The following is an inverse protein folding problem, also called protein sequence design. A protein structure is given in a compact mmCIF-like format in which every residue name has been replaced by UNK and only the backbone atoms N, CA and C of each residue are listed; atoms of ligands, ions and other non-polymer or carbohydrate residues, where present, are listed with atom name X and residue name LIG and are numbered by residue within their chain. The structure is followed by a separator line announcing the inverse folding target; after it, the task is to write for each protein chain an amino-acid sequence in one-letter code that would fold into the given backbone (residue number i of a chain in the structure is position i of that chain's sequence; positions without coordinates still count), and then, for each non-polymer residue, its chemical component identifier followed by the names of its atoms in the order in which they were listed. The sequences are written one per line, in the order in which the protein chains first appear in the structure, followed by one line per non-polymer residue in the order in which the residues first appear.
data_IF_226075804958
#
_entry.id   IF_226075804958
#
_cell.length_a   1.000
_cell.length_b   1.000
_cell.length_c   1.000
_cell.angle_alpha   90.00
_cell.angle_beta   90.00
_cell.angle_gamma   90.00
#
_symmetry.space_group_name_H-M   'P 1'
#
loop_
_entity.id
_entity.type
_entity.pdbx_description
1 polymer ?
#
# COMPACT_ATOMS: atom_id res chain seq x y z
N UNK A 1 -43.15 -4.72 -35.46
CA UNK A 1 -42.94 -5.45 -34.15
C UNK A 1 -42.02 -4.80 -33.43
N UNK A 2 -41.92 -3.51 -32.98
CA UNK A 2 -40.69 -3.18 -32.01
C UNK A 2 -40.69 -3.43 -30.28
N UNK A 3 -39.77 -4.25 -30.32
CA UNK A 3 -39.18 -4.87 -29.20
C UNK A 3 -38.03 -3.61 -28.70
N UNK A 4 -37.82 -2.92 -27.44
CA UNK A 4 -37.09 -1.91 -26.67
C UNK A 4 -36.31 -2.82 -25.99
N UNK A 5 -35.41 -2.62 -25.48
CA UNK A 5 -34.56 -3.56 -24.69
C UNK A 5 -34.23 -2.71 -23.83
N UNK A 6 -34.56 -2.05 -22.38
CA UNK A 6 -34.30 -1.37 -21.61
C UNK A 6 -32.45 -2.46 -20.74
N UNK A 7 -31.80 -1.87 -21.33
CA UNK A 7 -30.54 -2.39 -20.60
C UNK A 7 -30.50 -1.84 -19.49
N UNK A 8 -30.61 -2.44 -18.44
CA UNK A 8 -30.72 -1.81 -16.87
C UNK A 8 -28.99 -1.74 -16.33
N UNK A 9 -28.42 -0.28 -16.61
CA UNK A 9 -27.26 -0.24 -16.31
C UNK A 9 -27.07 -0.68 -14.86
N UNK A 10 -27.73 -1.28 -14.31
CA UNK A 10 -26.46 -1.93 -12.62
C UNK A 10 -25.05 -1.30 -12.80
N UNK A 11 -24.72 0.19 -12.61
CA UNK A 11 -23.62 0.60 -13.18
C UNK A 11 -22.80 0.38 -11.20
N UNK A 12 -22.60 -0.97 -11.40
CA UNK A 12 -21.19 -2.14 -10.44
C UNK A 12 -20.65 -1.35 -10.23
N UNK A 13 -20.67 0.36 -9.07
CA UNK A 13 -19.18 1.24 -8.20
C UNK A 13 -18.61 -0.33 -8.52
N UNK A 14 -17.51 0.17 -9.69
CA UNK A 14 -16.29 -1.00 -8.79
C UNK A 14 -15.63 -0.48 -7.61
N UNK A 15 -15.11 -1.95 -7.22
CA UNK A 15 -14.73 -1.29 -5.59
C UNK A 15 -12.89 -1.13 -6.50
N UNK A 16 -12.64 0.31 -6.04
CA UNK A 16 -10.91 0.95 -6.10
C UNK A 16 -10.05 0.15 -4.94
N UNK A 17 -9.42 -0.57 -5.87
CA UNK A 17 -8.38 -1.27 -4.92
C UNK A 17 -7.14 -0.14 -4.68
N UNK A 18 -6.27 0.07 -3.80
CA UNK A 18 -5.59 0.89 -3.89
C UNK A 18 -4.50 0.54 -2.83
N UNK A 19 -3.10 -0.11 -3.86
CA UNK A 19 -2.51 -0.76 -3.14
C UNK A 19 -0.87 -0.28 -2.27
N UNK A 20 -1.13 0.07 -0.78
CA UNK A 20 0.07 0.79 0.21
C UNK A 20 1.42 0.54 -1.21
N UNK A 21 2.04 1.77 -1.17
CA UNK A 21 3.54 1.51 -1.64
C UNK A 21 4.44 2.61 -0.45
N UNK A 22 4.63 1.50 0.29
CA UNK A 22 5.76 1.67 1.59
C UNK A 22 6.70 0.91 2.01
N UNK A 23 7.74 1.70 2.12
CA UNK A 23 9.21 0.38 1.58
C UNK A 23 9.77 1.08 3.29
N UNK A 24 9.46 0.14 4.45
CA UNK A 24 10.06 0.88 5.54
C UNK A 24 10.63 -0.39 6.33
N UNK A 25 11.28 -0.08 7.37
CA UNK A 25 11.62 -1.21 7.90
C UNK A 25 11.27 -1.07 9.71
N UNK A 26 10.76 -2.37 10.43
CA UNK A 26 9.95 -1.52 11.66
C UNK A 26 10.42 -2.39 12.62
N UNK A 27 10.08 -2.17 13.64
CA UNK A 27 10.61 -3.05 15.40
C UNK A 27 10.13 -4.16 15.30
N UNK A 28 9.64 -4.50 14.58
CA UNK A 28 8.58 -6.04 14.52
C UNK A 28 8.92 -6.59 12.74
N UNK A 29 8.22 -8.20 12.98
CA UNK A 29 7.93 -8.80 11.71
C UNK A 29 6.42 -9.25 11.16
N UNK A 30 5.54 -8.56 12.39
CA UNK A 30 4.54 -8.73 12.65
C UNK A 30 3.50 -6.81 12.51
N UNK A 31 4.46 -6.36 11.77
CA UNK A 31 4.00 -4.68 11.73
C UNK A 31 3.74 -4.73 10.43
N UNK A 32 2.51 -3.94 9.72
CA UNK A 32 2.21 -3.89 8.62
C UNK A 32 1.55 -2.31 8.46
N UNK A 33 1.70 -1.98 7.06
CA UNK A 33 1.95 -0.67 6.63
C UNK A 33 0.86 -0.35 5.84
N UNK A 34 0.12 0.55 5.65
CA UNK A 34 -1.05 0.86 5.52
C UNK A 34 -0.55 2.59 4.92
N UNK A 35 -0.84 2.98 3.68
CA UNK A 35 -0.66 4.42 3.32
C UNK A 35 -2.34 4.84 2.97
N UNK A 36 -2.94 5.61 4.49
CA UNK A 36 -3.52 6.80 4.36
C UNK A 36 -3.49 7.64 3.89
N UNK A 37 -2.93 8.58 3.12
CA UNK A 37 -2.18 9.46 2.76
C UNK A 37 -3.95 9.90 1.15
N UNK A 38 -4.40 11.08 1.23
CA UNK A 38 -5.56 11.39 0.84
C UNK A 38 -6.78 10.89 1.09
N UNK A 39 -7.27 9.92 2.97
CA UNK A 39 -8.05 10.09 3.61
C UNK A 39 -8.57 11.16 3.94
N UNK A 40 -10.17 11.45 3.91
CA UNK A 40 -10.78 12.30 4.87
C UNK A 40 -11.00 12.30 5.99
N UNK A 41 -10.90 11.02 6.71
CA UNK A 41 -10.64 10.84 7.99
C UNK A 41 -9.42 10.96 9.07
N UNK A 42 -9.91 11.74 10.02
CA UNK A 42 -9.19 12.40 11.43
C UNK A 42 -7.72 10.93 11.68
N UNK A 43 -7.21 11.05 12.21
CA UNK A 43 -6.23 9.96 13.22
C UNK A 43 -7.19 9.09 13.99
N UNK A 44 -7.90 9.78 14.59
CA UNK A 44 -8.51 9.56 15.67
C UNK A 44 -9.79 7.88 15.18
N UNK A 45 -10.44 8.18 13.95
CA UNK A 45 -11.31 7.63 13.02
C UNK A 45 -10.48 6.95 12.51
N UNK A 46 -9.34 6.75 11.79
CA UNK A 46 -8.55 6.01 11.26
C UNK A 46 -8.31 5.05 12.69
N UNK A 47 -7.70 4.93 13.66
CA UNK A 47 -7.06 4.09 14.25
C UNK A 47 -8.82 3.48 14.85
N UNK A 48 -9.66 4.01 15.24
CA UNK A 48 -10.85 3.76 15.72
C UNK A 48 -11.31 2.11 15.13
N UNK A 49 -10.86 2.56 13.24
CA UNK A 49 -11.48 2.20 12.53
C UNK A 49 -10.72 0.66 12.14
N UNK A 50 -9.36 0.63 12.01
CA UNK A 50 -8.24 -0.18 12.09
C UNK A 50 -8.93 -0.91 13.16
N UNK A 51 -8.75 -0.65 14.55
CA UNK A 51 -8.80 -1.70 15.64
C UNK A 51 -10.55 -2.36 15.15
N UNK A 52 -11.63 -1.58 14.99
CA UNK A 52 -12.91 -2.54 14.81
C UNK A 52 -12.94 -3.25 14.12
N UNK A 53 -11.72 -3.73 12.80
CA UNK A 53 -11.81 -4.68 12.11
C UNK A 53 -10.74 -5.20 12.28
N UNK A 54 -9.86 -5.28 13.08
CA UNK A 54 -8.68 -5.69 13.65
C UNK A 54 -8.29 -5.88 14.78
N UNK A 55 -9.45 -6.62 15.85
CA UNK A 55 -8.63 -6.20 17.11
C UNK A 55 -7.92 -6.97 18.03
N UNK A 56 -7.41 -8.23 17.16
CA UNK A 56 -6.07 -8.45 17.84
C UNK A 56 -4.65 -7.83 17.28
N UNK A 57 -5.09 -6.65 16.81
CA UNK A 57 -3.97 -5.91 17.14
C UNK A 57 -3.67 -5.23 18.21
N UNK A 58 -2.04 -5.34 18.60
CA UNK A 58 -1.57 -4.50 19.88
C UNK A 58 -1.41 -3.41 19.27
N UNK A 59 -1.02 -2.42 18.72
CA UNK A 59 -1.11 -0.78 18.63
C UNK A 59 -1.10 -0.32 17.04
N UNK A 60 -1.91 0.49 17.06
CA UNK A 60 -2.17 1.19 15.74
C UNK A 60 -1.30 2.64 16.15
N UNK A 61 -0.10 3.05 15.26
CA UNK A 61 0.50 4.52 15.24
C UNK A 61 0.51 4.76 13.58
N UNK A 62 0.08 6.03 13.90
CA UNK A 62 -0.58 6.96 12.61
C UNK A 62 1.10 8.23 12.66
N UNK A 63 1.61 8.10 11.83
CA UNK A 63 3.10 8.66 11.62
C UNK A 63 3.20 9.21 9.90
N UNK A 64 3.34 11.23 10.09
CA UNK A 64 3.56 11.88 9.17
C UNK A 64 4.84 11.61 8.60
N UNK A 65 5.33 11.05 7.14
CA UNK A 65 6.57 11.37 6.33
C UNK A 65 6.08 12.33 5.50
N UNK A 66 6.61 13.29 5.59
CA UNK A 66 6.65 14.38 4.00
C UNK A 66 5.40 14.45 4.40
N UNK A 67 4.52 14.17 2.73
CA UNK A 67 3.35 14.59 2.42
C UNK A 67 2.33 13.54 2.67
N UNK A 68 2.91 12.28 3.12
CA UNK A 68 2.22 10.12 3.09
C UNK A 68 1.78 10.71 4.87
N UNK A 69 1.01 9.91 4.98
CA UNK A 69 0.47 9.49 6.32
C UNK A 69 -0.04 8.31 6.33
N UNK A 70 1.41 7.56 7.10
CA UNK A 70 1.54 5.89 7.78
C UNK A 70 0.39 5.62 8.61
N UNK A 71 -0.06 5.03 8.50
CA UNK A 71 -0.71 3.86 9.61
C UNK A 71 0.40 2.67 10.00
N UNK A 72 0.61 2.57 10.90
CA UNK A 72 1.13 1.22 11.18
C UNK A 72 0.48 0.65 11.91
N UNK A 73 0.12 -0.66 11.74
CA UNK A 73 -0.65 -1.72 12.27
C UNK A 73 0.61 -3.15 13.15
N UNK A 74 0.56 -3.18 14.37
CA UNK A 74 1.39 -3.67 15.04
C UNK A 74 0.43 -5.14 15.46
N UNK A 75 0.86 -6.41 15.19
CA UNK A 75 0.06 -7.90 15.36
C UNK A 75 1.36 -8.65 16.09
N UNK A 76 0.69 -9.55 17.10
CA UNK A 76 1.77 -10.75 17.35
C UNK A 76 2.22 -11.27 15.94
N UNK A 77 3.20 -11.68 15.80
CA UNK A 77 4.17 -12.25 14.29
C UNK A 77 3.15 -13.44 14.01
N UNK A 78 2.21 -14.17 14.71
CA UNK A 78 2.30 -15.76 14.66
C UNK A 78 0.66 -15.33 14.56
N UNK A 79 -0.01 -14.06 14.69
CA UNK A 79 -1.54 -13.52 14.19
C UNK A 79 -1.84 -13.67 12.78
N UNK A 80 -3.08 -14.61 12.81
CA UNK A 80 -3.72 -15.26 11.30
C UNK A 80 -4.62 -13.37 10.62
N UNK A 81 -4.39 -12.52 11.65
CA UNK A 81 -5.33 -11.28 10.84
C UNK A 81 -4.16 -10.73 9.96
N UNK A 82 -2.92 -11.03 10.46
CA UNK A 82 -1.62 -10.19 9.14
C UNK A 82 -1.82 -10.88 7.31
N UNK A 83 -1.98 -12.49 7.59
CA UNK A 83 -2.35 -12.22 6.27
C UNK A 83 -3.71 -12.22 5.98
N UNK A 84 -4.96 -11.85 6.80
CA UNK A 84 -6.00 -11.87 6.42
C UNK A 84 -6.18 -9.61 6.00
N UNK A 85 -5.44 -9.07 6.86
CA UNK A 85 -5.34 -7.57 6.46
C UNK A 85 -4.26 -7.32 5.30
N UNK A 86 -3.59 -8.41 4.68
CA UNK A 86 -2.59 -8.18 3.49
C UNK A 86 -2.98 -9.01 2.30
N UNK A 87 -4.33 -9.50 2.46
CA UNK A 87 -4.89 -10.00 1.60
C UNK A 87 -6.27 -9.20 1.18
N UNK A 88 -6.93 -8.91 2.27
CA UNK A 88 -8.16 -7.97 2.26
C UNK A 88 -8.49 -6.67 3.03
N UNK A 89 -6.93 -6.24 3.29
CA UNK A 89 -6.34 -4.98 3.62
C UNK A 89 -7.91 -4.14 4.47
N UNK A 90 -8.31 -2.76 4.55
CA UNK A 90 -9.33 -2.26 5.34
C UNK A 90 -10.25 -1.43 4.18
N UNK A 91 -11.54 -1.68 4.58
CA UNK A 91 -12.72 -1.06 4.11
C UNK A 91 -13.12 0.53 5.09
N UNK A 92 -13.35 0.88 4.53
CA UNK A 92 -13.68 2.34 4.99
C UNK A 92 -15.37 2.61 5.55
N UNK A 93 -16.12 3.31 5.97
CA UNK A 93 -17.70 3.40 5.64
C UNK A 93 -17.90 3.94 4.63
N UNK A 94 -19.00 3.42 4.10
CA UNK A 94 -19.59 4.11 2.72
C UNK A 94 -18.79 4.04 1.45
N UNK A 95 -17.66 3.86 1.41
CA UNK A 95 -16.32 3.76 0.48
C UNK A 95 -16.42 2.37 -0.46
N UNK A 96 -16.06 2.73 -1.61
CA UNK A 96 -15.51 1.90 -2.72
C UNK A 96 -14.45 1.58 -2.68
N UNK A 97 -13.33 2.06 -1.71
CA UNK A 97 -12.19 2.45 -2.06
C UNK A 97 -11.57 1.07 -0.86
N UNK A 98 -11.07 0.03 -1.38
CA UNK A 98 -9.95 -0.61 -0.27
C UNK A 98 -8.75 -0.36 -0.38
N UNK A 99 -8.05 -0.12 0.93
CA UNK A 99 -6.83 0.14 0.92
C UNK A 99 -6.38 -1.47 1.08
N UNK A 100 -5.21 -2.10 0.75
CA UNK A 100 -4.31 -3.15 0.79
C UNK A 100 -2.88 -3.05 1.30
N UNK A 101 -2.94 -3.58 2.55
CA UNK A 101 -1.65 -2.73 3.50
C UNK A 101 -0.51 -4.02 2.96
N UNK A 102 0.69 -3.40 3.36
CA UNK A 102 2.10 -4.45 2.98
C UNK A 102 2.79 -4.60 4.49
N UNK A 103 3.20 -5.43 4.30
CA UNK A 103 4.33 -5.89 5.41
C UNK A 103 5.25 -4.51 6.04
N UNK A 104 6.05 -4.43 6.48
CA UNK A 104 7.10 -4.32 6.62
C UNK A 104 8.44 -4.77 6.24
N UNK A 105 9.18 -3.88 5.93
CA UNK A 105 10.82 -4.92 5.20
C UNK A 105 11.41 -5.59 6.65
N UNK A 106 12.22 -6.54 6.64
CA UNK A 106 12.39 -7.24 7.94
C UNK A 106 13.84 -5.83 7.99
N UNK A 107 14.27 -5.75 9.45
CA UNK A 107 14.98 -4.85 9.67
C UNK A 107 16.41 -4.92 9.33
N UNK A 108 16.87 -6.68 9.03
CA UNK A 108 18.34 -7.35 8.77
C UNK A 108 18.00 -6.71 7.43
N UNK A 109 17.01 -6.41 6.32
CA UNK A 109 17.19 -6.36 5.14
C UNK A 109 18.14 -5.01 5.00
N UNK A 110 18.92 -4.38 4.37
CA UNK A 110 19.41 -2.97 4.20
C UNK A 110 18.58 -2.26 3.04
N UNK A 111 17.54 -1.68 3.36
CA UNK A 111 17.00 -0.64 2.47
C UNK A 111 17.77 0.69 1.58
N UNK A 112 18.54 0.48 0.46
CA UNK A 112 18.58 1.59 0.06
C UNK A 112 18.25 2.56 -0.96
N UNK A 113 17.96 3.77 -0.91
CA UNK A 113 17.56 4.70 -1.93
C UNK A 113 18.22 5.08 -2.82
N UNK A 114 18.64 5.02 -3.98
CA UNK A 114 19.43 5.45 -5.35
C UNK A 114 18.77 6.26 -5.55
N UNK A 115 19.79 7.52 -5.90
CA UNK A 115 19.52 8.57 -6.71
C UNK A 115 20.61 8.43 -8.13
N UNK A 116 19.91 8.10 -9.38
CA UNK A 116 20.96 8.12 -10.51
C UNK A 116 20.54 9.83 -11.04
N UNK A 117 22.16 10.29 -11.33
CA UNK A 117 21.92 11.73 -12.28
C UNK A 117 22.45 11.37 -13.66
N UNK A 118 22.49 12.21 -14.35
CA UNK A 118 23.11 11.99 -15.82
C UNK A 118 22.48 10.67 -16.65
N UNK A 119 21.45 10.35 -16.73
CA UNK A 119 20.96 9.22 -17.76
C UNK A 119 20.85 9.46 -19.01
N UNK A 120 21.19 8.36 -19.76
CA UNK A 120 21.07 8.44 -21.01
C UNK A 120 19.36 8.79 -21.36
N UNK A 121 19.44 10.12 -22.58
CA UNK A 121 17.95 10.03 -23.62
C UNK A 121 17.20 8.82 -23.68
N UNK A 122 16.78 8.39 -23.13
CA UNK A 122 15.76 7.09 -23.52
C UNK A 122 14.22 8.03 -23.29
N UNK A 123 13.15 6.77 -23.74
CA UNK A 123 11.68 6.66 -23.60
C UNK A 123 11.68 5.84 -22.08
N UNK A 124 11.03 6.29 -21.26
CA UNK A 124 10.95 6.30 -19.77
C UNK A 124 10.94 4.84 -20.04
N UNK A 125 9.88 4.01 -20.66
CA UNK A 125 9.81 2.40 -20.51
C UNK A 125 11.16 1.90 -20.62
N UNK A 126 12.08 1.86 -21.86
CA UNK A 126 12.94 1.57 -21.98
C UNK A 126 14.47 1.46 -20.54
N UNK A 127 14.40 2.99 -20.67
CA UNK A 127 15.17 3.05 -19.34
C UNK A 127 14.72 2.43 -17.62
N UNK A 128 13.40 2.48 -17.79
CA UNK A 128 13.29 1.62 -16.59
C UNK A 128 13.43 0.35 -16.83
N UNK A 129 13.26 -0.88 -17.85
CA UNK A 129 13.84 -2.09 -18.64
C UNK A 129 14.76 -2.40 -18.33
N UNK A 130 15.87 -1.15 -18.76
CA UNK A 130 17.35 -1.52 -18.93
C UNK A 130 18.17 -1.01 -17.15
N UNK A 131 17.69 -0.22 -16.75
CA UNK A 131 17.60 0.42 -15.00
C UNK A 131 17.40 -1.29 -14.08
N UNK A 132 16.11 -1.39 -14.18
CA UNK A 132 15.87 -2.86 -13.95
C UNK A 132 16.65 -4.21 -13.86
N UNK A 133 17.43 -4.31 -15.05
CA UNK A 133 18.18 -5.12 -15.77
C UNK A 133 19.70 -4.99 -14.92
N UNK A 134 20.33 -3.88 -14.90
CA UNK A 134 21.47 -3.24 -14.67
C UNK A 134 21.54 -3.49 -13.08
N UNK A 135 20.39 -3.26 -12.46
CA UNK A 135 20.54 -3.28 -10.69
C UNK A 135 19.95 -4.28 -9.95
N UNK A 136 19.68 -5.36 -11.11
CA UNK A 136 19.09 -6.83 -10.58
C UNK A 136 19.99 -7.39 -10.05
N UNK A 137 21.37 -7.14 -10.43
CA UNK A 137 22.74 -8.06 -9.90
C UNK A 137 22.78 -7.64 -8.59
N UNK A 138 22.26 -6.63 -7.91
CA UNK A 138 22.41 -5.53 -6.83
C UNK A 138 21.70 -6.14 -5.65
N UNK A 139 20.46 -6.74 -5.85
CA UNK A 139 19.38 -6.94 -5.28
C UNK A 139 18.10 -6.86 -5.82
N UNK A 140 16.59 -6.53 -4.93
CA UNK A 140 15.71 -6.51 -5.22
C UNK A 140 14.98 -4.87 -5.92
N UNK A 141 14.93 -4.47 -6.84
CA UNK A 141 14.46 -3.46 -6.99
C UNK A 141 12.01 -3.36 -6.22
N UNK A 142 12.50 -2.54 -5.36
CA UNK A 142 11.45 -2.49 -5.45
C UNK A 142 10.37 -1.14 -5.36
N UNK A 143 10.75 0.17 -5.92
CA UNK A 143 9.77 1.01 -6.70
C UNK A 143 11.25 1.58 -7.55
N UNK A 144 11.09 2.72 -8.66
CA UNK A 144 11.28 3.17 -9.70
C UNK A 144 10.36 4.48 -10.14
N UNK A 145 11.14 5.78 -9.68
CA UNK A 145 10.47 7.07 -9.90
C UNK A 145 11.38 7.69 -10.96
N UNK A 146 10.70 8.61 -11.84
CA UNK A 146 11.33 9.58 -12.36
C UNK A 146 10.82 10.96 -11.45
N UNK A 147 11.72 11.86 -11.68
CA UNK A 147 11.54 13.25 -11.00
C UNK A 147 11.50 13.96 -12.12
#
# INVERSE_FOLDING_TARGET
MHATFKYNIHNRKQNKIIHTKVWKTDRSSGCILLDVMGRSESTVQLMFLIVKQYSSQIAVVTTKEGSRKIAEINFDPLDPAIDHILKYGITFENDTVKLLSCRSLDPIVPLVRLRLSNLPFFKEGILQKQLKISLEPYGSLLDLTFL
#
